data_IF_385808213743
#
_entry.id   IF_385808213743
#
_cell.length_a   1.000
_cell.length_b   1.000
_cell.length_c   1.000
_cell.angle_alpha   90.00
_cell.angle_beta   90.00
_cell.angle_gamma   90.00
#
_symmetry.space_group_name_H-M   'P 1'
#
loop_
_entity.id
_entity.type
_entity.pdbx_description
1 polymer ?
#
# COMPACT_ATOMS: atom_id res chain seq x y z
N UNK A 1 -26.91 44.24 12.51
CA UNK A 1 -25.66 43.81 12.71
C UNK A 1 -25.03 44.94 12.75
N UNK A 2 -23.94 44.70 14.03
CA UNK A 2 -23.41 45.95 14.54
C UNK A 2 -21.83 45.60 14.13
N UNK A 3 -21.36 46.45 13.61
CA UNK A 3 -19.96 46.85 13.26
C UNK A 3 -19.32 47.43 14.03
N UNK A 4 -18.25 46.83 14.42
CA UNK A 4 -16.87 46.79 15.13
C UNK A 4 -16.55 48.34 15.04
N UNK A 5 -16.65 49.59 15.60
CA UNK A 5 -15.75 50.60 15.58
C UNK A 5 -14.13 50.53 15.66
N UNK A 6 -13.73 49.55 16.13
CA UNK A 6 -12.12 49.77 16.34
C UNK A 6 -11.60 49.01 15.57
N UNK A 7 -10.10 49.28 14.87
CA UNK A 7 -9.78 48.40 14.26
C UNK A 7 -8.24 47.98 14.89
N UNK A 8 -8.16 46.68 14.20
CA UNK A 8 -7.50 45.69 14.80
C UNK A 8 -5.69 45.69 14.07
N UNK A 9 -4.64 46.47 13.84
CA UNK A 9 -3.47 46.50 14.57
C UNK A 9 -3.08 45.27 14.50
N UNK A 10 -2.12 44.92 13.52
CA UNK A 10 -0.92 43.17 13.77
C UNK A 10 0.21 44.10 14.61
N UNK A 11 0.23 43.44 16.10
CA UNK A 11 1.23 43.26 17.00
C UNK A 11 2.61 42.70 16.39
N UNK A 12 3.55 42.95 16.93
CA UNK A 12 4.92 42.66 16.78
C UNK A 12 4.81 40.65 16.86
N UNK A 13 5.35 39.99 16.26
CA UNK A 13 4.74 38.51 16.26
C UNK A 13 3.71 38.24 15.09
N UNK A 14 2.98 39.04 14.74
CA UNK A 14 1.75 38.81 13.94
C UNK A 14 2.22 39.30 12.60
N UNK A 15 3.19 39.47 12.32
CA UNK A 15 3.92 39.85 10.80
C UNK A 15 3.55 41.64 10.96
N UNK A 16 3.55 42.64 11.85
CA UNK A 16 3.80 43.33 11.60
C UNK A 16 4.74 44.40 10.23
N UNK A 17 4.25 45.35 10.18
CA UNK A 17 5.26 45.85 8.60
C UNK A 17 6.41 45.99 8.82
N UNK A 18 6.60 46.59 9.86
CA UNK A 18 8.31 46.79 10.18
C UNK A 18 9.16 45.35 10.19
N UNK A 19 8.64 44.25 10.61
CA UNK A 19 9.16 42.92 10.79
C UNK A 19 8.89 41.96 9.24
N UNK A 20 8.08 42.18 8.30
CA UNK A 20 7.71 42.20 6.94
C UNK A 20 8.98 42.44 6.15
N UNK A 21 9.34 43.96 6.17
CA UNK A 21 10.17 44.77 5.29
C UNK A 21 11.65 44.39 5.10
N UNK A 22 11.96 43.56 6.40
CA UNK A 22 13.07 43.23 6.87
C UNK A 22 13.96 41.35 6.46
N UNK A 23 12.32 41.18 6.00
CA UNK A 23 12.57 39.85 5.72
C UNK A 23 12.64 39.14 3.86
N UNK A 24 13.76 37.94 3.95
CA UNK A 24 13.88 37.71 2.95
C UNK A 24 13.00 36.62 2.12
N UNK A 25 11.76 36.54 2.09
CA UNK A 25 10.70 35.34 1.82
C UNK A 25 11.40 34.47 1.04
N UNK A 26 12.24 34.96 -0.12
CA UNK A 26 12.67 33.66 -1.09
C UNK A 26 13.45 32.98 -0.27
N UNK A 27 14.45 33.20 0.39
CA UNK A 27 14.75 31.89 1.30
C UNK A 27 13.94 30.85 2.17
N UNK A 28 13.18 31.81 3.00
CA UNK A 28 12.54 31.40 3.83
C UNK A 28 11.24 30.68 3.31
N UNK A 29 10.81 30.68 1.93
CA UNK A 29 10.07 29.84 1.34
C UNK A 29 10.70 28.33 0.83
N UNK A 30 12.22 28.47 0.52
CA UNK A 30 12.89 27.60 -0.12
C UNK A 30 12.96 26.54 0.71
N UNK A 31 13.32 27.30 2.29
CA UNK A 31 13.79 26.18 3.76
C UNK A 31 12.07 25.24 3.88
N UNK A 32 11.26 26.03 3.92
CA UNK A 32 9.93 25.44 4.01
C UNK A 32 9.13 24.53 3.01
N UNK A 33 9.75 24.70 1.59
CA UNK A 33 9.31 23.73 0.74
C UNK A 33 10.16 22.61 0.96
N UNK A 34 11.31 22.85 1.26
CA UNK A 34 12.50 21.73 1.49
C UNK A 34 11.90 20.61 2.51
N UNK A 35 11.62 21.02 3.62
CA UNK A 35 11.30 20.47 5.25
C UNK A 35 10.06 19.48 4.85
N UNK A 36 9.07 20.77 4.34
CA UNK A 36 7.71 19.83 3.96
C UNK A 36 7.76 18.61 2.69
N UNK A 37 9.00 19.06 1.76
CA UNK A 37 9.25 17.54 0.64
C UNK A 37 9.88 16.89 1.23
N UNK A 38 10.17 16.92 2.47
CA UNK A 38 11.08 16.20 3.08
C UNK A 38 10.33 15.22 4.34
N UNK A 39 9.36 15.76 4.56
CA UNK A 39 8.31 15.19 5.50
C UNK A 39 7.24 14.21 4.66
N UNK A 40 6.94 14.36 3.43
CA UNK A 40 6.42 14.32 2.29
C UNK A 40 6.78 12.93 2.02
N UNK A 41 8.08 12.98 2.13
CA UNK A 41 8.74 11.59 1.10
C UNK A 41 9.08 10.59 2.43
N UNK A 42 9.27 11.44 4.01
CA UNK A 42 8.98 9.69 4.87
C UNK A 42 8.12 9.48 5.33
N UNK A 43 6.78 10.20 5.21
CA UNK A 43 5.30 9.29 5.02
C UNK A 43 5.05 9.04 3.54
N UNK A 44 5.49 8.82 2.82
CA UNK A 44 5.52 8.26 1.12
C UNK A 44 5.28 6.47 1.69
N UNK A 45 4.63 5.92 1.34
CA UNK A 45 5.01 4.15 1.68
C UNK A 45 5.49 4.14 0.04
N UNK A 46 6.56 3.36 0.02
CA UNK A 46 7.47 3.38 -0.69
C UNK A 46 6.75 3.12 -1.89
N UNK A 47 6.72 4.24 -3.13
CA UNK A 47 6.15 3.84 -4.16
C UNK A 47 7.11 2.77 -5.16
N UNK A 48 7.75 1.46 -4.61
CA UNK A 48 7.80 0.62 -5.33
C UNK A 48 6.81 0.73 -6.23
N UNK A 49 7.14 0.81 -7.76
CA UNK A 49 6.61 0.25 -8.88
C UNK A 49 5.36 -1.26 -9.14
N UNK A 50 4.55 -0.89 -8.24
CA UNK A 50 3.42 -1.73 -8.26
C UNK A 50 3.89 -3.03 -9.40
N UNK A 51 4.72 -3.02 -10.25
CA UNK A 51 4.84 -4.55 -11.02
C UNK A 51 6.68 -4.96 -10.86
N UNK A 52 7.47 -4.35 -10.14
CA UNK A 52 8.38 -4.89 -10.03
C UNK A 52 8.75 -5.20 -8.62
N UNK A 53 7.80 -4.91 -7.56
CA UNK A 53 7.55 -6.07 -6.38
C UNK A 53 6.96 -7.07 -6.04
N UNK A 54 5.88 -7.22 -6.70
CA UNK A 54 5.50 -9.41 -7.11
C UNK A 54 6.87 -10.10 -8.18
N UNK A 55 7.29 -9.37 -9.24
CA UNK A 55 8.23 -10.13 -10.13
C UNK A 55 9.06 -10.37 -9.33
N UNK A 56 9.91 -9.67 -8.37
CA UNK A 56 11.48 -9.91 -7.27
C UNK A 56 10.89 -11.00 -6.28
N UNK A 57 9.26 -11.21 -5.99
CA UNK A 57 8.86 -11.79 -4.74
C UNK A 57 8.62 -13.21 -5.71
N UNK A 58 8.17 -13.37 -7.06
CA UNK A 58 8.03 -14.82 -7.86
C UNK A 58 9.23 -15.49 -7.86
N UNK A 59 10.47 -14.24 -8.04
CA UNK A 59 11.57 -15.04 -8.54
C UNK A 59 12.53 -15.45 -7.98
N UNK A 60 12.13 -14.87 -6.18
CA UNK A 60 12.82 -15.13 -5.08
C UNK A 60 12.28 -16.32 -4.42
N UNK A 61 10.69 -16.95 -4.27
CA UNK A 61 10.16 -17.93 -4.40
C UNK A 61 10.23 -19.07 -5.16
N UNK A 62 10.50 -19.19 -6.54
CA UNK A 62 11.34 -20.31 -7.97
C UNK A 62 12.95 -20.59 -7.38
N UNK A 63 13.39 -19.78 -7.00
CA UNK A 63 14.91 -19.87 -6.58
C UNK A 63 14.75 -20.55 -5.05
N UNK A 64 14.24 -19.97 -4.03
CA UNK A 64 14.10 -20.63 -3.22
C UNK A 64 13.38 -22.30 -3.21
N UNK A 65 12.46 -22.47 -3.97
CA UNK A 65 11.86 -23.51 -4.26
C UNK A 65 12.65 -24.56 -4.58
N UNK A 66 13.52 -24.21 -5.99
CA UNK A 66 14.69 -24.58 -7.14
C UNK A 66 15.75 -24.69 -6.19
N UNK A 67 16.35 -24.30 -4.77
CA UNK A 67 17.15 -24.49 -4.32
C UNK A 67 16.57 -25.61 -3.06
N UNK A 68 15.80 -25.94 -2.76
CA UNK A 68 15.00 -26.82 -2.25
C UNK A 68 14.76 -28.20 -2.45
N UNK A 69 14.77 -27.94 -3.58
CA UNK A 69 14.34 -29.24 -4.73
C UNK A 69 16.01 -29.79 -5.10
N UNK A 70 16.76 -28.96 -5.13
CA UNK A 70 17.93 -29.34 -5.59
C UNK A 70 18.52 -29.90 -3.88
N UNK A 71 18.37 -29.21 -2.70
CA UNK A 71 18.67 -29.61 -1.38
C UNK A 71 17.98 -31.15 -1.11
N UNK A 72 16.54 -31.08 -1.81
CA UNK A 72 16.12 -32.27 -1.25
C UNK A 72 16.33 -33.52 -2.36
N UNK A 73 16.85 -33.67 -3.54
CA UNK A 73 17.64 -34.27 -4.78
C UNK A 73 18.80 -34.63 -3.97
N UNK A 74 19.78 -33.77 -3.23
CA UNK A 74 20.82 -34.42 -2.24
C UNK A 74 20.70 -34.85 -1.69
N UNK A 75 19.34 -34.49 -0.77
CA UNK A 75 19.32 -35.61 0.68
C UNK A 75 19.12 -36.90 0.30
N UNK A 76 18.16 -36.80 -0.64
CA UNK A 76 17.48 -38.26 -1.23
C UNK A 76 18.60 -39.18 -2.06
N UNK A 77 19.49 -38.45 -2.78
CA UNK A 77 20.71 -39.00 -4.14
C UNK A 77 22.19 -39.28 -3.13
N UNK A 78 22.31 -38.41 -1.99
CA UNK A 78 23.48 -39.29 -0.93
C UNK A 78 23.45 -40.08 0.22
N UNK A 79 22.38 -40.64 0.19
CA UNK A 79 22.13 -41.56 1.14
C UNK A 79 22.13 -43.01 0.49
N UNK A 80 22.74 -44.15 0.13
CA UNK A 80 22.45 -45.54 -0.17
C UNK A 80 21.37 -46.42 0.61
N UNK A 81 21.38 -46.17 2.03
CA UNK A 81 20.73 -46.45 2.27
C UNK A 81 18.71 -46.61 2.12
N UNK A 82 18.71 -45.57 1.08
CA UNK A 82 17.15 -45.16 0.86
C UNK A 82 16.50 -45.86 0.49
N UNK A 83 17.24 -46.83 -1.20
CA UNK A 83 16.94 -46.93 -1.90
C UNK A 83 16.48 -49.19 -2.29
N UNK A 84 17.13 -49.00 -0.74
CA UNK A 84 16.14 -50.62 -0.33
C UNK A 84 14.58 -50.57 -0.03
N UNK A 85 14.21 -49.60 -0.07
CA UNK A 85 12.33 -49.72 0.83
C UNK A 85 11.63 -49.17 -0.69
N UNK A 86 11.94 -49.73 -1.34
CA UNK A 86 10.46 -50.50 -2.15
C UNK A 86 10.05 -51.92 -1.96
N UNK A 87 8.49 -51.85 -2.22
CA UNK A 87 6.99 -51.04 -1.81
C UNK A 87 6.18 -51.48 -0.98
N UNK A 88 6.24 -51.40 0.45
CA UNK A 88 5.54 -52.47 1.75
C UNK A 88 5.41 -51.60 3.00
N UNK A 89 5.00 -50.20 2.69
CA UNK A 89 4.02 -49.51 3.79
C UNK A 89 3.12 -48.27 2.67
N UNK A 90 1.71 -48.72 3.66
CA UNK A 90 1.33 -47.37 2.69
C UNK A 90 1.15 -46.23 3.97
N UNK A 91 2.18 -45.38 3.09
CA UNK A 91 2.17 -43.73 3.81
C UNK A 91 0.72 -43.60 3.97
N UNK A 92 0.25 -43.72 5.27
CA UNK A 92 -0.91 -43.21 5.32
C UNK A 92 -1.06 -41.72 4.85
N UNK A 93 -1.83 -41.73 3.23
CA UNK A 93 -1.88 -40.59 2.83
C UNK A 93 -3.28 -39.78 3.89
N UNK A 94 -1.99 -38.69 4.49
CA UNK A 94 -3.18 -37.64 5.12
C UNK A 94 -3.49 -37.24 4.17
N UNK A 95 -4.57 -37.96 3.36
CA UNK A 95 -5.69 -36.99 2.17
C UNK A 95 -6.35 -35.91 2.72
N UNK A 96 -6.11 -34.66 2.77
CA UNK A 96 -6.79 -34.04 3.17
C UNK A 96 -8.04 -33.92 2.48
N UNK A 97 -8.77 -34.12 2.82
CA UNK A 97 -10.70 -33.99 2.75
C UNK A 97 -10.78 -32.36 1.99
N UNK A 98 -11.41 -32.50 0.58
CA UNK A 98 -12.06 -32.18 -0.12
C UNK A 98 -12.49 -30.62 0.51
N UNK A 99 -11.45 -30.02 0.49
CA UNK A 99 -12.61 -28.37 1.30
C UNK A 99 -13.53 -28.01 0.72
N UNK A 100 -14.35 -27.05 1.92
CA UNK A 100 -15.57 -26.98 2.02
C UNK A 100 -16.17 -25.70 0.56
N UNK A 101 -14.81 -25.08 0.47
CA UNK A 101 -14.79 -24.28 -0.09
C UNK A 101 -14.72 -24.90 -2.24
N UNK A 102 -14.18 -25.93 -2.24
CA UNK A 102 -13.99 -26.48 -3.14
C UNK A 102 -15.27 -26.12 -4.59
N UNK A 103 -16.33 -26.53 -4.22
CA UNK A 103 -17.39 -26.55 -5.14
C UNK A 103 -17.85 -24.79 -5.26
N UNK A 104 -17.78 -24.10 -5.21
CA UNK A 104 -18.18 -22.85 -5.01
C UNK A 104 -17.54 -22.60 -6.68
N UNK A 105 -18.46 -22.11 -7.30
CA UNK A 105 -18.37 -21.57 -8.83
C UNK A 105 -17.42 -20.14 -9.20
N UNK A 106 -17.70 -19.35 -8.47
CA UNK A 106 -16.81 -18.62 -8.57
C UNK A 106 -16.02 -17.88 -7.11
N UNK A 107 -14.62 -17.95 -7.66
CA UNK A 107 -13.66 -17.85 -6.38
C UNK A 107 -12.47 -16.55 -6.95
N UNK A 108 -12.18 -15.90 -5.91
CA UNK A 108 -11.21 -14.71 -5.99
C UNK A 108 -12.01 -13.48 -6.90
N UNK A 109 -13.60 -13.18 -6.92
CA UNK A 109 -13.99 -12.07 -7.41
C UNK A 109 -13.79 -10.64 -7.30
N UNK A 110 -12.73 -10.45 -6.10
CA UNK A 110 -12.34 -8.85 -5.48
C UNK A 110 -10.58 -9.32 -5.32
N UNK A 111 -10.07 -10.61 -6.24
CA UNK A 111 -8.45 -10.56 -5.99
C UNK A 111 -7.64 -9.06 -6.72
N UNK A 112 -7.16 -8.25 -5.59
CA UNK A 112 -6.69 -6.86 -6.46
C UNK A 112 -7.43 -5.84 -6.69
N UNK A 113 -8.94 -5.86 -5.84
CA UNK A 113 -9.48 -4.40 -5.95
C UNK A 113 -8.52 -3.89 -4.96
N UNK A 114 -8.08 -3.04 -5.82
CA UNK A 114 -7.44 -1.55 -4.64
C UNK A 114 -8.28 -0.37 -4.30
N UNK A 115 -9.24 -0.53 -3.40
CA UNK A 115 -10.19 0.65 -3.00
C UNK A 115 -9.66 1.67 -3.02
N UNK A 116 -8.33 1.90 -2.33
CA UNK A 116 -7.39 2.96 -1.75
C UNK A 116 -7.63 4.15 -3.03
N UNK A 117 -7.32 3.60 -4.40
CA UNK A 117 -7.34 4.71 -5.71
C UNK A 117 -8.36 5.10 -5.76
N UNK A 118 -9.98 4.55 -5.59
CA UNK A 118 -10.86 5.32 -5.51
C UNK A 118 -10.98 7.09 -4.93
N UNK A 119 -10.64 6.44 -3.79
CA UNK A 119 -11.30 7.59 -2.80
C UNK A 119 -10.27 9.06 -2.85
N UNK A 120 -8.60 8.49 -3.47
CA UNK A 120 -7.43 9.89 -3.57
C UNK A 120 -8.40 10.46 -4.54
N UNK A 121 -8.99 10.04 -5.75
CA UNK A 121 -9.04 10.64 -6.70
C UNK A 121 -9.95 12.30 -6.48
N UNK A 122 -9.50 13.34 -6.88
CA UNK A 122 -10.12 14.26 -6.58
C UNK A 122 -10.87 14.64 -8.29
N UNK A 123 -12.41 15.01 -8.10
CA UNK A 123 -12.97 15.29 -9.31
C UNK A 123 -13.63 16.88 -9.19
N UNK A 124 -13.38 17.69 -10.35
CA UNK A 124 -13.76 18.81 -10.11
C UNK A 124 -15.33 19.10 -10.78
N UNK A 125 -16.02 18.59 -9.86
CA UNK A 125 -17.37 18.35 -10.61
C UNK A 125 -18.51 17.40 -9.48
N UNK A 126 -19.23 18.30 -9.23
CA UNK A 126 -20.23 17.83 -7.93
C UNK A 126 -21.36 16.88 -8.11
N UNK A 127 -21.56 16.61 -9.31
CA UNK A 127 -22.39 15.16 -8.93
C UNK A 127 -21.22 13.75 -9.53
N UNK A 128 -20.05 13.95 -10.17
CA UNK A 128 -19.55 12.98 -10.64
C UNK A 128 -18.44 12.53 -9.08
N UNK A 129 -18.27 13.61 -8.36
CA UNK A 129 -17.46 13.79 -7.16
C UNK A 129 -17.88 12.18 -6.27
N UNK A 130 -16.72 11.27 -5.90
CA UNK A 130 -17.23 10.37 -4.97
C UNK A 130 -17.40 10.56 -3.79
N UNK A 131 -17.24 12.14 -3.22
CA UNK A 131 -18.60 12.35 -2.07
C UNK A 131 -20.28 12.84 -2.53
N UNK A 132 -20.34 12.88 -3.81
CA UNK A 132 -21.74 12.87 -3.93
C UNK A 132 -22.20 11.22 -4.40
N UNK A 133 -21.20 10.80 -4.79
CA UNK A 133 -21.82 9.24 -5.08
C UNK A 133 -22.17 8.66 -3.79
N UNK A 134 -21.19 8.79 -2.67
CA UNK A 134 -21.55 7.85 -1.52
C UNK A 134 -22.37 8.72 -1.02
N UNK A 135 -22.82 9.86 -1.01
CA UNK A 135 -23.95 10.52 -0.12
C UNK A 135 -25.11 10.52 -0.70
N UNK A 136 -25.31 10.44 -1.69
CA UNK A 136 -26.90 9.39 -2.65
C UNK A 136 -26.82 8.02 -2.34
N UNK A 137 -26.25 7.33 -2.35
CA UNK A 137 -26.10 6.00 -1.96
C UNK A 137 -26.29 5.91 -0.16
N UNK A 138 -25.81 6.85 0.53
CA UNK A 138 -26.37 6.35 2.16
C UNK A 138 -27.95 6.98 2.37
N UNK A 139 -28.15 8.17 1.10
CA UNK A 139 -29.27 9.36 2.03
C UNK A 139 -30.42 8.57 1.01
N UNK A 140 -30.39 7.88 -0.16
CA UNK A 140 -31.71 7.51 -1.21
C UNK A 140 -31.01 5.91 -0.90
N UNK A 141 -32.06 5.03 -1.24
CA UNK A 141 -32.21 3.74 -0.78
C UNK A 141 -33.32 3.46 -2.31
#
# INVERSE_FOLDING_TARGET
SAVSPRCCFRQATQDAPEEVRNRDFRRELEERERVAAREKNRDRPTRVVPYLIPAILDEEQEQKAEEERIRMENILSGNPLLNLTGPAQPQANFKVKRRWDDDVVFKNCAKGIDETKKDKRFVNDTLRSEFHKKFMEKYIK
#
